data_IF_457884653911
#
_entry.id   IF_457884653911
#
_cell.length_a   1.000
_cell.length_b   1.000
_cell.length_c   1.000
_cell.angle_alpha   90.00
_cell.angle_beta   90.00
_cell.angle_gamma   90.00
#
_symmetry.space_group_name_H-M   'P 1'
#
loop_
_entity.id
_entity.type
_entity.pdbx_description
1 polymer ?
#
# COMPACT_ATOMS: atom_id res chain seq x y z
N UNK A 1 29.94 -35.46 -1.66
CA UNK A 1 29.23 -34.07 -2.02
C UNK A 1 27.57 -34.84 -3.35
N UNK A 2 26.27 -35.14 -2.61
CA UNK A 2 25.65 -35.70 -3.23
C UNK A 2 24.43 -34.20 -3.66
N UNK A 3 24.47 -34.29 -5.13
CA UNK A 3 23.69 -33.08 -5.75
C UNK A 3 22.32 -33.15 -5.40
N UNK A 4 21.22 -32.15 -4.80
CA UNK A 4 20.14 -32.41 -4.70
C UNK A 4 19.21 -32.69 -6.12
N UNK A 5 18.72 -33.77 -6.54
CA UNK A 5 17.61 -34.15 -7.23
C UNK A 5 17.09 -32.86 -7.34
N UNK A 6 16.79 -31.93 -8.36
CA UNK A 6 15.46 -31.32 -8.75
C UNK A 6 14.23 -31.89 -8.53
N UNK A 7 13.45 -31.92 -7.89
CA UNK A 7 12.18 -32.45 -7.69
C UNK A 7 11.67 -31.62 -8.86
N UNK A 8 10.90 -32.63 -10.76
CA UNK A 8 10.64 -31.85 -11.47
C UNK A 8 9.06 -31.97 -10.76
N UNK A 9 8.47 -30.70 -9.72
CA UNK A 9 7.34 -30.69 -9.80
C UNK A 9 6.52 -30.99 -11.33
N UNK A 10 5.92 -32.20 -11.49
CA UNK A 10 4.81 -32.25 -12.66
C UNK A 10 3.68 -30.95 -12.45
N UNK A 11 3.42 -30.41 -13.19
CA UNK A 11 2.18 -29.05 -13.62
C UNK A 11 1.33 -29.76 -13.22
N UNK A 12 0.38 -29.67 -12.04
CA UNK A 12 -0.88 -30.28 -11.51
C UNK A 12 -1.88 -30.09 -12.50
N UNK A 13 -1.86 -31.07 -13.08
CA UNK A 13 -3.06 -31.65 -13.94
C UNK A 13 -4.35 -31.31 -13.95
N UNK A 14 -4.78 -29.95 -13.47
CA UNK A 14 -6.00 -29.35 -13.52
C UNK A 14 -7.01 -30.51 -13.42
N UNK A 15 -7.61 -31.20 -12.73
CA UNK A 15 -8.63 -31.98 -12.86
C UNK A 15 -10.24 -31.01 -13.55
N UNK A 16 -10.90 -31.41 -14.72
CA UNK A 16 -11.77 -30.59 -14.73
C UNK A 16 -13.01 -31.07 -14.07
N UNK A 17 -13.30 -30.45 -12.82
CA UNK A 17 -14.23 -30.38 -11.97
C UNK A 17 -15.24 -29.06 -12.46
N UNK A 18 -14.88 -28.66 -13.23
CA UNK A 18 -16.22 -27.74 -13.53
C UNK A 18 -15.44 -26.07 -13.21
N UNK A 19 -14.24 -25.86 -12.97
CA UNK A 19 -14.02 -24.59 -11.82
C UNK A 19 -12.88 -23.63 -13.16
N UNK A 20 -12.99 -22.59 -13.21
CA UNK A 20 -12.15 -21.54 -14.08
C UNK A 20 -11.88 -21.16 -12.79
N UNK A 21 -10.21 -20.68 -13.45
CA UNK A 21 -9.65 -19.35 -13.05
C UNK A 21 -10.56 -18.10 -12.64
N UNK A 22 -10.42 -17.22 -11.94
CA UNK A 22 -11.43 -16.00 -11.62
C UNK A 22 -11.00 -14.80 -12.56
N UNK A 23 -12.17 -14.51 -13.67
CA UNK A 23 -11.54 -13.74 -14.90
C UNK A 23 -10.39 -12.46 -14.57
N UNK A 24 -10.60 -11.87 -13.03
CA UNK A 24 -9.48 -10.84 -13.06
C UNK A 24 -8.15 -11.23 -12.82
N UNK A 25 -7.64 -12.33 -12.82
CA UNK A 25 -6.59 -13.33 -13.34
C UNK A 25 -5.37 -12.47 -12.29
N UNK A 26 -4.44 -12.42 -13.04
CA UNK A 26 -3.26 -11.26 -11.84
C UNK A 26 -4.00 -10.67 -10.77
N UNK A 27 -5.00 -10.03 -10.62
CA UNK A 27 -5.76 -8.28 -10.36
C UNK A 27 -6.66 -9.43 -9.56
N UNK A 28 -6.68 -10.74 -9.08
CA UNK A 28 -8.01 -11.48 -8.28
C UNK A 28 -7.39 -11.24 -6.93
N UNK A 29 -8.93 -10.91 -6.24
CA UNK A 29 -8.76 -10.36 -4.51
C UNK A 29 -8.08 -11.41 -3.83
N UNK A 30 -8.64 -13.00 -3.85
CA UNK A 30 -8.30 -14.03 -3.28
C UNK A 30 -7.26 -15.02 -4.20
N UNK A 31 -6.50 -14.54 -5.03
CA UNK A 31 -5.45 -15.09 -5.75
C UNK A 31 -4.40 -15.72 -4.54
N UNK A 32 -3.73 -16.96 -4.54
CA UNK A 32 -2.36 -17.76 -3.60
C UNK A 32 -1.07 -17.00 -4.68
N UNK A 33 -0.01 -17.43 -3.34
CA UNK A 33 1.32 -17.63 -4.42
C UNK A 33 1.58 -19.02 -4.11
N UNK A 34 1.83 -19.44 -5.32
CA UNK A 34 2.61 -20.85 -5.28
C UNK A 34 4.15 -21.03 -4.76
N UNK A 35 4.31 -21.58 -3.85
CA UNK A 35 5.17 -21.13 -2.87
C UNK A 35 6.83 -21.66 -3.95
N UNK A 36 6.67 -22.75 -4.47
CA UNK A 36 7.40 -23.39 -5.46
C UNK A 36 7.97 -22.35 -6.53
N UNK A 37 7.06 -22.07 -7.23
CA UNK A 37 7.34 -20.47 -8.52
C UNK A 37 7.24 -19.16 -7.83
N UNK A 38 6.69 -18.83 -6.66
CA UNK A 38 6.57 -17.56 -6.50
C UNK A 38 5.57 -17.03 -7.33
N UNK A 39 5.00 -17.57 -8.25
CA UNK A 39 3.87 -16.77 -9.09
C UNK A 39 2.70 -16.68 -8.24
N UNK A 40 1.75 -15.65 -8.58
CA UNK A 40 0.71 -15.83 -8.00
C UNK A 40 -0.53 -16.03 -8.98
N UNK A 41 -1.17 -16.99 -8.16
CA UNK A 41 -2.50 -17.61 -9.49
C UNK A 41 -3.82 -17.49 -8.56
N UNK A 42 -4.92 -16.90 -9.53
CA UNK A 42 -6.32 -16.77 -9.25
C UNK A 42 -6.78 -17.98 -8.43
N UNK A 43 -7.79 -17.24 -7.95
CA UNK A 43 -8.33 -18.48 -7.18
C UNK A 43 -9.34 -19.27 -8.38
N UNK A 44 -9.78 -20.42 -8.41
CA UNK A 44 -10.60 -20.89 -8.80
C UNK A 44 -11.93 -21.09 -8.27
N UNK A 45 -12.46 -21.07 -9.38
CA UNK A 45 -14.25 -21.19 -8.71
C UNK A 45 -14.98 -21.35 -9.95
N UNK A 46 -16.34 -22.29 -9.99
CA UNK A 46 -17.30 -22.08 -11.36
C UNK A 46 -17.71 -21.05 -11.89
N UNK A 47 -18.08 -19.86 -11.10
CA UNK A 47 -18.36 -18.77 -11.86
C UNK A 47 -17.08 -17.64 -12.50
N UNK A 48 -17.07 -16.85 -13.16
CA UNK A 48 -16.34 -16.15 -14.11
C UNK A 48 -15.40 -15.59 -12.72
N UNK A 49 -16.19 -15.04 -11.70
CA UNK A 49 -15.43 -14.14 -10.97
C UNK A 49 -15.59 -15.69 -9.52
N UNK A 50 -14.58 -14.96 -8.27
CA UNK A 50 -14.37 -16.02 -7.18
C UNK A 50 -15.00 -15.14 -6.37
N UNK A 51 -15.88 -15.66 -5.09
CA UNK A 51 -16.74 -14.98 -4.29
C UNK A 51 -15.94 -13.94 -3.68
N UNK A 52 -14.97 -13.42 -3.55
CA UNK A 52 -14.67 -12.14 -2.86
C UNK A 52 -14.43 -11.35 -3.86
N UNK A 53 -14.17 -11.60 -5.05
CA UNK A 53 -14.37 -10.39 -6.71
C UNK A 53 -15.10 -10.08 -7.03
N UNK A 54 -16.51 -11.10 -6.44
CA UNK A 54 -17.73 -10.72 -6.92
C UNK A 54 -18.35 -9.64 -5.75
N UNK A 55 -17.98 -9.81 -4.80
CA UNK A 55 -18.62 -9.17 -3.55
C UNK A 55 -17.30 -7.91 -3.32
N UNK A 56 -16.48 -7.83 -4.50
CA UNK A 56 -15.93 -6.43 -4.71
C UNK A 56 -16.39 -5.74 -5.60
N UNK A 57 -16.81 -6.46 -6.75
CA UNK A 57 -17.48 -5.96 -7.95
C UNK A 57 -19.16 -5.44 -7.28
N UNK A 58 -20.33 -6.03 -6.92
CA UNK A 58 -20.93 -5.74 -6.00
C UNK A 58 -20.89 -4.13 -5.15
N UNK A 59 -19.29 -3.72 -4.33
CA UNK A 59 -19.34 -2.80 -3.79
C UNK A 59 -18.86 -1.97 -5.04
N UNK A 60 -18.03 -2.09 -5.79
CA UNK A 60 -17.75 -1.11 -6.73
C UNK A 60 -19.19 -0.35 -7.43
N UNK A 61 -20.41 -1.24 -7.57
CA UNK A 61 -21.17 -1.24 -8.51
C UNK A 61 -21.99 -0.01 -7.72
N UNK A 62 -22.01 -0.18 -6.29
CA UNK A 62 -23.04 0.92 -5.55
C UNK A 62 -22.01 2.17 -5.41
N UNK A 63 -20.91 2.15 -5.85
CA UNK A 63 -19.79 3.85 -5.42
C UNK A 63 -20.18 4.86 -6.91
N UNK A 64 -20.74 4.14 -7.81
CA UNK A 64 -20.54 4.95 -9.06
C UNK A 64 -21.51 5.73 -8.67
N UNK A 65 -22.43 6.03 -8.28
CA UNK A 65 -23.47 7.53 -8.46
C UNK A 65 -22.86 8.36 -7.46
N UNK A 66 -22.00 8.12 -6.69
CA UNK A 66 -21.08 9.33 -5.75
C UNK A 66 -20.01 9.60 -7.18
N UNK A 67 -19.45 8.81 -7.61
CA UNK A 67 -18.29 9.27 -8.43
C UNK A 67 -18.90 9.67 -9.82
N UNK A 68 -19.84 9.99 -10.37
CA UNK A 68 -20.51 10.48 -11.34
C UNK A 68 -20.68 12.11 -10.59
N UNK A 69 -21.16 11.84 -9.67
CA UNK A 69 -21.56 13.35 -9.11
C UNK A 69 -20.19 14.44 -8.95
N UNK A 70 -19.36 13.87 -8.32
CA UNK A 70 -17.87 14.44 -8.24
C UNK A 70 -17.50 14.76 -9.76
N UNK A 71 -17.26 13.39 -10.78
CA UNK A 71 -16.75 13.92 -11.84
C UNK A 71 -17.32 15.27 -12.20
N UNK A 72 -18.49 15.24 -12.73
CA UNK A 72 -19.18 16.36 -12.58
C UNK A 72 -19.28 17.59 -12.19
N UNK A 73 -19.39 17.60 -10.86
CA UNK A 73 -18.32 18.65 -10.41
C UNK A 73 -16.67 18.98 -10.87
N UNK A 74 -15.61 18.45 -11.03
CA UNK A 74 -14.64 18.48 -11.31
C UNK A 74 -14.90 18.87 -13.28
N UNK A 75 -16.23 18.76 -13.70
CA UNK A 75 -16.26 19.82 -15.27
C UNK A 75 -15.97 21.19 -15.20
N UNK A 76 -17.02 21.32 -13.80
CA UNK A 76 -17.06 23.13 -13.52
C UNK A 76 -15.87 23.75 -12.99
N UNK A 77 -15.23 22.99 -12.77
CA UNK A 77 -14.01 23.55 -11.53
C UNK A 77 -12.76 23.90 -12.86
N UNK A 78 -13.25 25.53 -13.01
CA UNK A 78 -12.28 26.97 -13.99
C UNK A 78 -11.05 26.78 -13.27
N UNK A 79 -10.36 26.31 -12.15
CA UNK A 79 -9.29 26.75 -11.34
C UNK A 79 -7.76 26.72 -12.65
N UNK A 80 -7.40 27.71 -12.25
CA UNK A 80 -5.99 28.42 -12.95
C UNK A 80 -4.81 27.50 -12.98
N UNK A 81 -5.34 25.94 -12.73
CA UNK A 81 -4.42 25.04 -12.12
C UNK A 81 -4.40 23.72 -13.21
N UNK A 82 -5.79 23.62 -13.56
CA UNK A 82 -6.24 22.39 -14.53
C UNK A 82 -4.86 22.20 -16.01
N UNK A 83 -3.64 22.68 -16.03
CA UNK A 83 -3.16 23.02 -17.29
C UNK A 83 -3.58 21.77 -18.15
N UNK A 84 -4.12 21.62 -19.59
CA UNK A 84 -3.74 20.76 -20.71
C UNK A 84 -5.09 19.92 -21.40
N UNK A 85 -6.07 21.07 -21.18
CA UNK A 85 -7.55 20.44 -21.85
C UNK A 85 -7.55 21.37 -23.47
N UNK A 86 -8.03 20.65 -24.46
CA UNK A 86 -8.21 21.63 -25.32
C UNK A 86 -9.48 22.61 -25.42
N UNK A 87 -9.38 23.94 -25.60
CA UNK A 87 -10.23 25.08 -25.40
C UNK A 87 -11.19 24.81 -26.42
N UNK A 88 -12.70 24.80 -26.26
CA UNK A 88 -13.48 24.76 -27.31
C UNK A 88 -14.24 25.78 -26.90
N UNK A 89 -14.26 26.81 -28.30
CA UNK A 89 -14.81 28.03 -28.08
C UNK A 89 -16.20 27.92 -29.13
N UNK A 90 -17.59 27.90 -28.34
CA UNK A 90 -18.55 28.18 -29.49
C UNK A 90 -19.54 29.26 -29.19
N UNK A 91 -19.04 30.25 -28.19
CA UNK A 91 -19.44 31.73 -29.05
C UNK A 91 -18.91 32.89 -28.57
N UNK A 92 -18.95 34.40 -28.92
CA UNK A 92 -18.50 35.28 -28.63
C UNK A 92 -18.49 35.70 -26.97
N UNK A 93 -19.27 34.86 -26.23
CA UNK A 93 -18.46 34.81 -24.80
C UNK A 93 -17.20 34.24 -24.43
N UNK A 94 -16.48 34.77 -23.70
CA UNK A 94 -14.91 33.59 -23.34
C UNK A 94 -15.05 32.30 -22.99
N UNK A 95 -14.38 31.72 -23.49
CA UNK A 95 -14.64 29.98 -23.67
C UNK A 95 -14.64 29.61 -22.26
N UNK A 96 -15.62 28.97 -21.87
CA UNK A 96 -15.52 28.05 -20.72
C UNK A 96 -14.82 27.09 -21.01
N UNK A 97 -13.50 26.74 -19.75
CA UNK A 97 -12.67 25.88 -20.07
C UNK A 97 -12.97 24.53 -19.30
N UNK A 98 -13.56 23.71 -20.43
CA UNK A 98 -14.16 22.49 -20.10
C UNK A 98 -12.95 21.39 -20.14
N UNK A 99 -13.32 20.50 -19.03
CA UNK A 99 -12.27 19.56 -18.77
C UNK A 99 -12.50 17.70 -19.39
N UNK A 100 -12.41 18.20 -20.79
CA UNK A 100 -12.69 17.50 -21.95
C UNK A 100 -12.64 15.93 -21.40
N UNK A 101 -11.58 15.40 -20.89
CA UNK A 101 -11.55 14.34 -19.72
C UNK A 101 -12.68 13.79 -19.35
N UNK A 102 -12.90 14.51 -18.33
CA UNK A 102 -13.89 14.14 -17.24
C UNK A 102 -15.40 13.76 -17.99
N UNK A 103 -15.80 14.74 -19.18
CA UNK A 103 -16.81 14.61 -19.56
C UNK A 103 -17.26 13.26 -20.91
N UNK A 104 -15.58 13.20 -20.94
CA UNK A 104 -15.79 11.34 -22.15
C UNK A 104 -15.81 10.46 -20.99
N UNK A 105 -15.41 10.95 -19.66
CA UNK A 105 -15.27 9.93 -18.84
C UNK A 105 -16.29 9.52 -17.99
N UNK A 106 -17.48 10.50 -18.09
CA UNK A 106 -19.30 10.74 -17.78
C UNK A 106 -19.97 9.76 -19.18
N UNK A 107 -19.54 10.41 -20.06
CA UNK A 107 -20.40 9.56 -21.40
C UNK A 107 -20.02 7.94 -21.35
N UNK A 108 -18.93 7.69 -21.21
CA UNK A 108 -18.46 6.02 -21.15
C UNK A 108 -19.37 5.88 -19.64
N UNK A 109 -18.92 6.17 -18.67
CA UNK A 109 -19.83 5.63 -17.22
C UNK A 109 -21.44 4.84 -17.66
N UNK A 110 -22.16 6.37 -18.07
CA UNK A 110 -23.12 5.95 -18.25
C UNK A 110 -23.48 5.69 -19.14
N UNK A 111 -22.97 4.94 -20.86
CA UNK A 111 -23.02 4.25 -21.76
C UNK A 111 -22.70 2.82 -20.92
N UNK A 112 -21.78 2.83 -20.25
CA UNK A 112 -21.48 1.34 -20.02
C UNK A 112 -22.10 0.75 -19.21
N UNK A 113 -22.67 1.60 -18.08
CA UNK A 113 -24.04 1.36 -17.27
C UNK A 113 -25.24 0.76 -17.66
N UNK A 114 -25.83 1.81 -18.02
CA UNK A 114 -26.84 1.69 -19.05
C UNK A 114 -26.81 -0.12 -19.76
N UNK A 115 -26.13 -0.03 -20.74
CA UNK A 115 -25.96 -1.54 -21.81
C UNK A 115 -25.68 -2.61 -20.77
N UNK A 116 -25.23 -2.22 -19.58
CA UNK A 116 -25.01 -3.79 -18.60
C UNK A 116 -26.47 -3.82 -18.38
N UNK A 117 -26.91 -2.94 -17.45
CA UNK A 117 -28.71 -2.61 -17.46
C UNK A 117 -29.24 -3.20 -18.13
N UNK A 118 -29.37 -3.38 -19.30
CA UNK A 118 -30.26 -3.36 -20.46
C UNK A 118 -30.35 -4.98 -20.77
N UNK A 119 -28.96 -5.74 -20.56
CA UNK A 119 -29.16 -7.16 -20.38
C UNK A 119 -29.38 -7.80 -19.43
N UNK A 120 -29.04 -7.27 -18.14
CA UNK A 120 -29.38 -7.94 -16.65
C UNK A 120 -30.85 -7.43 -17.13
N UNK A 121 -31.35 -6.65 -17.41
CA UNK A 121 -33.17 -6.82 -17.26
C UNK A 121 -33.86 -7.85 -18.37
N UNK A 122 -33.06 -8.13 -18.96
CA UNK A 122 -33.75 -8.86 -20.61
C UNK A 122 -33.25 -10.52 -19.54
N UNK A 123 -32.22 -11.11 -19.65
CA UNK A 123 -31.72 -12.09 -18.71
C UNK A 123 -32.93 -12.03 -17.23
N UNK A 124 -33.09 -10.87 -16.26
CA UNK A 124 -34.27 -11.30 -14.97
C UNK A 124 -35.14 -11.06 -15.18
N UNK A 125 -36.01 -10.78 -16.79
CA UNK A 125 -37.17 -10.83 -17.27
C UNK A 125 -37.80 -9.30 -16.39
N UNK A 126 -37.14 -8.62 -16.05
CA UNK A 126 -37.61 -7.14 -15.80
C UNK A 126 -38.34 -6.77 -17.02
N UNK A 127 -39.17 -5.23 -16.82
CA UNK A 127 -39.91 -4.16 -17.55
C UNK A 127 -38.87 -3.97 -18.55
N UNK A 128 -38.69 -3.97 -19.78
CA UNK A 128 -37.60 -3.46 -20.41
C UNK A 128 -37.24 -1.90 -20.33
N UNK A 129 -36.51 -1.32 -20.51
CA UNK A 129 -36.34 0.01 -20.34
C UNK A 129 -36.91 0.82 -21.34
N UNK A 130 -37.68 1.72 -21.33
CA UNK A 130 -38.86 2.50 -22.19
C UNK A 130 -37.41 3.53 -23.07
N UNK A 131 -37.31 2.78 -24.30
CA UNK A 131 -36.26 3.21 -25.20
C UNK A 131 -36.97 5.19 -25.46
N UNK A 132 -37.93 5.55 -25.03
CA UNK A 132 -38.37 6.82 -25.65
C UNK A 132 -38.09 7.81 -23.93
N UNK A 133 -38.04 7.24 -23.06
CA UNK A 133 -37.88 7.62 -21.44
C UNK A 133 -36.51 7.67 -21.35
N UNK A 134 -35.70 6.58 -22.29
CA UNK A 134 -34.40 6.60 -21.25
C UNK A 134 -33.47 7.61 -22.50
N UNK A 135 -34.14 7.60 -23.60
CA UNK A 135 -33.19 9.05 -24.45
C UNK A 135 -33.67 10.41 -23.28
N UNK A 136 -34.40 10.50 -22.61
CA UNK A 136 -35.12 11.41 -21.97
C UNK A 136 -34.44 11.89 -20.95
N UNK A 137 -34.00 10.84 -20.25
CA UNK A 137 -33.58 10.71 -19.01
C UNK A 137 -32.69 11.93 -18.46
N UNK A 138 -32.04 12.49 -17.65
CA UNK A 138 -30.65 12.63 -17.14
C UNK A 138 -29.74 11.52 -16.56
N UNK A 139 -29.06 11.88 -16.91
CA UNK A 139 -27.93 10.53 -16.63
C UNK A 139 -27.32 10.35 -15.58
N UNK A 140 -27.57 11.47 -14.67
CA UNK A 140 -27.53 10.57 -13.27
C UNK A 140 -28.45 10.29 -12.61
N UNK A 141 -29.55 10.42 -13.07
CA UNK A 141 -31.39 9.61 -13.24
C UNK A 141 -30.89 7.95 -13.73
N UNK A 142 -30.04 7.96 -14.90
CA UNK A 142 -29.98 6.79 -15.60
C UNK A 142 -28.87 5.66 -14.93
N UNK A 143 -27.92 6.52 -14.64
CA UNK A 143 -26.85 5.68 -13.47
C UNK A 143 -27.45 5.52 -12.09
N UNK A 144 -28.49 6.28 -11.65
CA UNK A 144 -28.81 5.73 -10.08
C UNK A 144 -29.53 4.57 -10.33
N UNK A 145 -30.54 4.74 -11.58
CA UNK A 145 -31.31 3.61 -11.99
C UNK A 145 -30.28 2.20 -12.28
N UNK A 146 -29.46 2.38 -13.17
CA UNK A 146 -28.74 1.16 -13.38
C UNK A 146 -27.98 0.55 -12.35
N UNK A 147 -27.27 1.67 -11.36
CA UNK A 147 -26.63 0.70 -10.00
C UNK A 147 -28.15 0.49 -9.33
N UNK A 148 -28.79 0.62 -9.11
CA UNK A 148 -30.30 0.03 -8.36
C UNK A 148 -30.84 -1.41 -9.14
N UNK A 149 -30.60 -1.74 -10.20
CA UNK A 149 -31.01 -2.70 -11.14
C UNK A 149 -29.89 -3.91 -11.09
N UNK A 150 -28.39 -3.18 -10.98
CA UNK A 150 -27.34 -4.41 -11.14
C UNK A 150 -27.18 -5.07 -10.02
N UNK A 151 -27.03 -3.80 -8.29
CA UNK A 151 -26.24 -4.24 -7.02
C UNK A 151 -27.12 -5.47 -6.92
N UNK A 152 -28.72 -5.48 -6.86
CA UNK A 152 -28.88 -6.95 -6.08
C UNK A 152 -29.01 -8.10 -7.10
N UNK A 153 -28.48 -7.54 -8.35
CA UNK A 153 -28.51 -8.49 -9.66
C UNK A 153 -27.01 -8.86 -9.88
N UNK A 154 -26.06 -9.06 -9.29
CA UNK A 154 -24.76 -9.06 -9.40
C UNK A 154 -24.26 -10.40 -10.37
N UNK A 155 -24.86 -11.58 -9.28
CA UNK A 155 -24.93 -12.86 -9.77
C UNK A 155 -25.42 -13.18 -11.69
N UNK A 156 -26.49 -12.49 -11.61
CA UNK A 156 -27.01 -12.78 -12.82
C UNK A 156 -26.23 -11.80 -13.91
N UNK A 157 -25.69 -10.75 -13.66
CA UNK A 157 -24.89 -9.95 -14.35
C UNK A 157 -23.56 -10.96 -15.09
N UNK A 158 -22.75 -11.16 -13.60
CA UNK A 158 -21.84 -12.28 -13.99
C UNK A 158 -22.12 -13.41 -14.48
N UNK A 159 -23.08 -14.20 -14.72
CA UNK A 159 -23.58 -15.17 -15.40
C UNK A 159 -23.99 -15.31 -16.51
N UNK A 160 -24.05 -13.45 -17.58
CA UNK A 160 -24.72 -13.29 -18.87
C UNK A 160 -23.76 -14.42 -19.60
N UNK A 161 -24.50 -14.71 -20.64
CA UNK A 161 -23.69 -15.61 -21.69
C UNK A 161 -22.94 -14.50 -22.87
N UNK A 162 -22.32 -14.97 -23.47
CA UNK A 162 -21.85 -14.07 -24.25
C UNK A 162 -22.73 -13.47 -25.61
N UNK A 163 -22.85 -12.32 -25.73
CA UNK A 163 -23.76 -12.03 -26.81
C UNK A 163 -23.42 -10.71 -27.65
N UNK A 164 -23.60 -10.44 -28.57
CA UNK A 164 -22.67 -9.24 -29.57
C UNK A 164 -23.43 -7.63 -28.76
N UNK A 165 -22.69 -6.98 -28.42
CA UNK A 165 -23.01 -5.90 -27.73
C UNK A 165 -22.06 -4.45 -28.64
N UNK A 166 -22.51 -3.63 -29.50
CA UNK A 166 -21.66 -2.20 -29.73
C UNK A 166 -21.06 -1.69 -28.64
N UNK A 167 -19.16 -1.56 -28.55
CA UNK A 167 -18.29 -0.79 -28.25
C UNK A 167 -17.27 -0.46 -29.43
N UNK A 168 -17.26 0.89 -28.82
CA UNK A 168 -16.27 1.29 -29.70
C UNK A 168 -16.63 1.52 -31.06
N UNK A 169 -17.87 1.23 -31.52
CA UNK A 169 -18.19 1.44 -32.80
C UNK A 169 -18.27 -0.23 -33.39
N UNK A 170 -17.57 -0.79 -32.81
CA UNK A 170 -17.25 -2.78 -33.22
C UNK A 170 -18.84 -3.63 -32.42
N UNK A 171 -18.73 -4.42 -32.80
CA UNK A 171 -19.66 -5.68 -32.30
C UNK A 171 -18.57 -6.39 -31.74
N UNK A 172 -18.83 -6.49 -30.55
CA UNK A 172 -17.79 -7.75 -29.86
C UNK A 172 -18.61 -8.80 -28.90
N UNK A 173 -18.72 -9.82 -28.92
CA UNK A 173 -19.19 -11.23 -28.24
C UNK A 173 -18.69 -10.37 -26.58
N UNK A 174 -19.69 -10.17 -25.69
CA UNK A 174 -19.14 -9.79 -24.47
C UNK A 174 -20.30 -11.18 -23.53
N UNK A 175 -19.55 -11.18 -22.45
CA UNK A 175 -20.20 -12.24 -21.23
C UNK A 175 -20.12 -11.19 -19.84
N UNK A 176 -20.50 -12.61 -19.06
CA UNK A 176 -20.66 -11.20 -17.69
C UNK A 176 -19.08 -11.52 -16.82
N UNK A 177 -18.37 -12.42 -17.66
CA UNK A 177 -16.64 -11.81 -17.39
C UNK A 177 -16.47 -10.46 -17.37
N UNK A 178 -16.96 -9.85 -18.78
CA UNK A 178 -15.98 -9.35 -19.71
C UNK A 178 -16.52 -8.14 -18.98
N UNK A 179 -18.17 -7.86 -18.54
CA UNK A 179 -19.10 -6.76 -17.87
C UNK A 179 -18.22 -6.75 -16.23
N UNK A 180 -17.85 -7.69 -15.46
CA UNK A 180 -16.93 -7.41 -14.34
C UNK A 180 -15.80 -6.49 -14.58
N UNK A 181 -15.10 -7.11 -15.52
CA UNK A 181 -13.50 -6.36 -15.86
C UNK A 181 -14.06 -5.06 -16.48
N UNK A 182 -15.05 -4.28 -17.54
CA UNK A 182 -15.33 -3.16 -17.66
C UNK A 182 -15.77 -2.73 -16.30
N UNK A 183 -16.59 -2.82 -15.60
CA UNK A 183 -17.31 -2.21 -14.54
C UNK A 183 -15.70 -2.09 -13.33
N UNK A 184 -14.92 -3.03 -13.20
CA UNK A 184 -13.10 -2.49 -12.66
C UNK A 184 -13.01 -1.40 -12.82
N UNK A 185 -12.46 -1.76 -14.52
CA UNK A 185 -12.20 -0.59 -15.21
C UNK A 185 -12.37 0.41 -14.93
N UNK A 186 -14.00 1.23 -15.08
CA UNK A 186 -14.39 1.93 -15.55
C UNK A 186 -14.01 2.48 -13.93
N UNK A 187 -14.41 2.18 -13.10
CA UNK A 187 -14.64 2.09 -11.33
C UNK A 187 -13.09 2.78 -11.33
N UNK A 188 -11.60 1.94 -11.72
CA UNK A 188 -10.69 2.19 -11.86
C UNK A 188 -9.96 4.03 -12.20
N UNK A 189 -10.73 3.84 -13.47
CA UNK A 189 -10.81 5.49 -13.91
C UNK A 189 -11.12 6.23 -13.60
N UNK A 190 -12.29 6.29 -13.29
CA UNK A 190 -12.90 7.34 -12.35
C UNK A 190 -12.57 7.45 -10.86
N UNK A 191 -12.03 6.45 -10.61
CA UNK A 191 -10.84 6.95 -8.96
C UNK A 191 -9.70 7.65 -9.66
N UNK A 192 -9.07 7.23 -10.61
CA UNK A 192 -8.01 7.97 -11.20
C UNK A 192 -8.05 9.38 -11.47
N UNK A 193 -9.10 9.70 -12.74
CA UNK A 193 -9.52 10.73 -12.65
C UNK A 193 -10.20 12.09 -11.48
N UNK A 194 -10.41 11.33 -10.57
CA UNK A 194 -11.32 12.02 -9.60
C UNK A 194 -9.66 12.36 -8.21
N UNK A 195 -8.66 12.02 -8.65
CA UNK A 195 -7.68 12.22 -7.73
C UNK A 195 -8.10 11.79 -6.58
N UNK A 196 -9.24 10.17 -6.40
CA UNK A 196 -9.25 9.77 -5.07
C UNK A 196 -8.02 8.33 -5.72
N UNK A 197 -7.07 8.20 -6.78
CA UNK A 197 -6.06 7.68 -6.51
C UNK A 197 -5.16 8.39 -6.08
N UNK A 198 -4.86 9.16 -4.78
CA UNK A 198 -4.89 9.28 -3.65
C UNK A 198 -3.41 10.69 -4.79
N UNK A 199 -3.14 11.75 -3.54
CA UNK A 199 -2.41 12.27 -3.54
C UNK A 199 -1.54 11.45 -2.77
N UNK A 200 -0.30 10.81 -3.24
CA UNK A 200 0.13 9.21 -3.03
C UNK A 200 0.18 9.12 -1.49
N UNK A 201 -1.14 8.59 -0.74
CA UNK A 201 -1.55 8.63 0.33
C UNK A 201 -0.05 8.36 1.46
N UNK A 202 0.17 9.25 2.27
CA UNK A 202 1.27 9.93 2.89
C UNK A 202 1.89 8.48 3.83
N UNK A 203 2.91 7.85 3.25
CA UNK A 203 3.82 7.10 3.79
C UNK A 203 3.97 7.71 5.37
N UNK A 204 3.25 6.94 6.26
CA UNK A 204 3.70 7.39 7.21
C UNK A 204 4.64 6.97 7.98
N UNK A 205 5.93 7.88 9.08
CA UNK A 205 7.12 6.99 9.67
C UNK A 205 6.76 6.47 10.82
N UNK A 206 5.36 6.61 11.27
CA UNK A 206 5.10 5.47 12.69
C UNK A 206 4.66 3.82 12.14
N UNK A 207 5.63 3.31 13.06
CA UNK A 207 4.92 1.81 12.49
C UNK A 207 3.65 1.61 13.49
N UNK A 208 2.82 0.87 12.44
CA UNK A 208 2.00 0.09 13.05
C UNK A 208 2.16 -0.78 14.25
N UNK A 209 1.10 -0.78 14.83
CA UNK A 209 0.88 -2.05 16.16
C UNK A 209 1.52 -3.23 15.88
N UNK A 210 1.45 -3.82 14.55
CA UNK A 210 1.99 -5.08 13.92
C UNK A 210 3.48 -4.79 14.09
N UNK A 211 4.21 -4.14 14.02
CA UNK A 211 6.03 -3.78 13.58
C UNK A 211 6.21 -2.98 12.74
N UNK A 212 5.54 -3.31 11.73
CA UNK A 212 5.80 -3.44 10.01
C UNK A 212 5.52 -0.81 9.95
N UNK A 213 6.31 -1.02 9.09
CA UNK A 213 6.29 0.45 8.65
C UNK A 213 5.36 0.50 7.89
N UNK A 214 3.95 0.28 7.72
CA UNK A 214 3.58 0.45 6.25
C UNK A 214 1.99 1.08 6.54
N UNK A 215 2.13 1.73 7.21
CA UNK A 215 1.05 2.37 7.48
C UNK A 215 0.92 4.31 6.45
N UNK A 216 -0.42 3.74 6.21
CA UNK A 216 -0.72 5.56 5.21
C UNK A 216 -1.84 5.91 5.24
N UNK A 217 -1.76 7.67 5.25
CA UNK A 217 -2.30 8.39 5.39
C UNK A 217 -4.19 8.29 4.71
N UNK A 218 -5.01 8.11 5.92
CA UNK A 218 -6.44 7.93 5.22
C UNK A 218 -6.75 9.04 4.74
N UNK A 219 -7.47 9.75 4.19
CA UNK A 219 -7.95 11.10 3.84
C UNK A 219 -9.59 11.07 3.78
N UNK A 220 -10.68 11.61 4.20
CA UNK A 220 -11.87 12.12 4.15
C UNK A 220 -12.29 12.49 2.90
N UNK A 221 -13.48 12.35 2.31
CA UNK A 221 -14.03 13.27 1.05
C UNK A 221 -14.10 14.33 1.16
N UNK A 222 -13.70 15.13 2.14
CA UNK A 222 -13.09 16.34 1.67
C UNK A 222 -11.49 16.80 1.62
N UNK A 223 -10.70 15.26 1.75
CA UNK A 223 -9.12 15.58 1.50
C UNK A 223 -8.56 15.88 2.81
N UNK A 224 -9.31 15.46 3.63
CA UNK A 224 -8.63 15.98 4.90
C UNK A 224 -8.14 14.60 5.69
N UNK A 225 -7.24 14.69 6.43
CA UNK A 225 -6.19 13.70 7.35
C UNK A 225 -7.78 13.27 8.32
N UNK A 226 -8.42 12.00 8.02
CA UNK A 226 -9.11 10.97 8.27
C UNK A 226 -8.62 9.46 9.40
N UNK A 227 -7.19 9.58 9.65
CA UNK A 227 -6.49 8.37 10.26
C UNK A 227 -5.17 7.61 9.22
N UNK A 228 -5.10 6.76 9.43
CA UNK A 228 -4.72 5.63 8.76
C UNK A 228 -4.89 4.09 8.38
N UNK A 229 -4.13 3.54 7.40
CA UNK A 229 -4.33 2.50 7.54
C UNK A 229 -3.34 1.27 7.31
N UNK A 230 -2.95 0.37 8.12
CA UNK A 230 -1.87 -0.55 7.64
C UNK A 230 -2.07 -1.37 6.20
N UNK A 231 -0.94 -1.29 5.44
CA UNK A 231 -1.31 -2.16 3.95
C UNK A 231 -1.14 -3.66 4.56
N UNK A 232 0.11 -4.01 5.42
CA UNK A 232 0.03 -5.65 5.42
C UNK A 232 -0.67 -6.11 6.56
N UNK A 233 -1.47 -5.59 7.81
CA UNK A 233 -2.39 -5.80 8.48
C UNK A 233 -3.47 -5.39 8.31
N UNK A 234 -3.39 -4.57 7.51
CA UNK A 234 -5.36 -4.06 7.40
C UNK A 234 -5.88 -3.21 7.98
N UNK A 235 -5.17 -2.44 9.26
CA UNK A 235 -5.50 -2.24 10.81
C UNK A 235 -5.88 -0.80 10.46
N UNK A 236 -7.09 -0.54 11.12
CA UNK A 236 -7.28 1.08 10.82
C UNK A 236 -7.09 1.31 12.23
N UNK A 237 -6.71 2.97 12.03
CA UNK A 237 -6.59 3.57 12.90
C UNK A 237 -7.00 4.74 12.83
N UNK A 238 -8.49 5.53 13.81
CA UNK A 238 -8.86 6.52 13.78
C UNK A 238 -8.01 8.26 13.74
N UNK A 239 -7.99 9.13 13.78
CA UNK A 239 -6.78 9.96 14.05
C UNK A 239 -6.31 10.33 15.53
N UNK A 240 -6.85 9.71 16.32
CA UNK A 240 -6.69 9.61 17.66
C UNK A 240 -5.91 8.95 18.05
N UNK A 241 -6.19 7.49 17.17
CA UNK A 241 -5.84 6.00 17.57
C UNK A 241 -3.87 6.61 16.95
N UNK A 242 -4.01 7.38 15.90
CA UNK A 242 -2.42 7.80 14.64
C UNK A 242 -1.60 8.05 16.10
N UNK A 243 -2.35 9.10 16.56
CA UNK A 243 -1.67 10.07 17.58
C UNK A 243 -0.74 9.43 18.43
N UNK A 244 -2.05 9.01 19.23
CA UNK A 244 -1.22 7.86 20.05
C UNK A 244 -0.41 6.93 19.79
N UNK A 245 -0.35 6.34 18.68
CA UNK A 245 0.68 5.32 18.04
C UNK A 245 1.83 6.08 17.88
N UNK A 246 1.70 7.45 17.38
CA UNK A 246 2.78 8.13 16.68
C UNK A 246 3.48 8.51 18.44
N UNK A 247 2.91 9.67 19.30
CA UNK A 247 3.48 9.60 20.32
C UNK A 247 4.46 8.69 21.18
N UNK A 248 3.86 7.42 21.23
CA UNK A 248 4.22 5.77 21.54
C UNK A 248 5.12 5.39 20.83
N UNK A 249 5.69 5.18 19.61
CA UNK A 249 7.05 5.24 18.58
C UNK A 249 8.02 5.94 19.05
N UNK A 250 7.60 7.51 19.08
CA UNK A 250 8.50 8.85 19.20
C UNK A 250 8.72 8.10 20.67
N UNK A 251 8.58 8.00 21.96
CA UNK A 251 9.10 7.22 22.89
C UNK A 251 9.88 6.46 22.81
N UNK A 252 9.64 5.50 21.87
CA UNK A 252 10.47 4.29 22.07
C UNK A 252 12.09 4.82 21.39
N UNK A 253 11.43 5.28 20.30
CA UNK A 253 12.70 6.01 19.62
C UNK A 253 13.75 6.83 20.68
N UNK A 254 13.03 7.75 21.58
CA UNK A 254 13.97 8.30 21.93
C UNK A 254 14.74 7.26 23.17
N UNK A 255 13.86 6.64 23.77
CA UNK A 255 14.57 5.62 24.68
C UNK A 255 15.55 5.22 24.08
N UNK A 256 15.67 4.58 22.84
CA UNK A 256 16.66 3.73 21.76
C UNK A 256 17.84 4.36 21.90
N UNK A 257 17.60 6.03 21.37
CA UNK A 257 18.95 6.73 20.78
C UNK A 257 19.53 7.20 22.26
N UNK A 258 18.30 7.22 23.73
CA UNK A 258 19.70 7.36 24.74
C UNK A 258 19.91 6.42 25.58
N UNK A 259 19.56 5.27 25.30
CA UNK A 259 20.60 4.10 25.20
C UNK A 259 21.66 4.42 24.34
N UNK A 260 21.66 4.43 22.72
CA UNK A 260 23.03 4.39 22.40
C UNK A 260 23.96 5.32 22.71
N UNK A 261 23.27 6.19 22.88
CA UNK A 261 24.35 7.53 23.81
C UNK A 261 25.41 7.05 25.06
N UNK A 262 24.24 6.59 25.53
CA UNK A 262 24.51 6.08 27.03
C UNK A 262 26.15 4.99 26.72
N UNK A 263 25.82 3.73 25.87
CA UNK A 263 26.56 2.90 25.00
C UNK A 263 27.94 3.62 24.82
N UNK A 264 27.28 4.49 23.88
CA UNK A 264 28.93 5.50 23.37
C UNK A 264 29.57 5.93 24.27
N UNK A 265 29.33 6.73 25.31
CA UNK A 265 29.92 7.04 26.17
C UNK A 265 30.46 6.31 26.86
N UNK A 266 30.20 4.83 27.55
CA UNK A 266 30.52 4.22 27.83
C UNK A 266 31.97 3.36 27.08
N UNK A 267 31.66 3.50 26.22
CA UNK A 267 32.76 3.39 25.26
C UNK A 267 33.52 4.12 25.00
N UNK A 268 33.84 4.71 24.98
CA UNK A 268 34.41 6.76 25.08
C UNK A 268 35.13 6.59 26.36
N UNK A 269 34.64 6.40 27.77
CA UNK A 269 35.35 6.22 28.70
C UNK A 269 36.27 4.80 29.07
N UNK A 270 35.62 3.80 28.37
CA UNK A 270 36.56 2.38 28.60
C UNK A 270 38.05 2.54 27.50
N UNK A 271 37.55 3.36 26.34
CA UNK A 271 38.73 3.53 25.83
C UNK A 271 39.85 4.56 26.24
N UNK A 272 39.59 5.59 26.93
CA UNK A 272 40.23 6.71 27.65
C UNK A 272 40.90 6.28 29.17
N UNK A 273 39.88 5.07 29.82
CA UNK A 273 41.04 4.44 30.75
C UNK A 273 42.13 3.20 30.26
N UNK A 274 41.70 2.42 29.13
CA UNK A 274 43.00 1.96 28.44
C UNK A 274 44.01 2.42 27.91
N UNK A 275 43.61 3.62 26.72
CA UNK A 275 44.64 4.83 26.74
C UNK A 275 45.85 5.22 27.87
N UNK A 276 45.20 5.58 28.98
CA UNK A 276 45.78 6.09 30.04
C UNK A 276 46.63 5.18 31.19
N UNK A 277 46.33 3.94 30.85
CA UNK A 277 46.84 2.84 31.45
C UNK A 277 48.13 2.17 30.45
N UNK A 278 48.12 2.05 29.27
CA UNK A 278 48.61 2.33 28.44
C UNK A 278 49.72 3.00 28.67
N UNK A 279 50.11 4.44 28.89
CA UNK A 279 50.83 5.40 29.06
C UNK A 279 51.31 5.27 30.45
N UNK A 280 50.35 5.29 31.44
CA UNK A 280 51.11 4.82 32.74
C UNK A 280 52.34 3.67 32.54
N UNK A 281 51.77 2.64 32.38
CA UNK A 281 52.70 1.46 32.06
C UNK A 281 54.24 2.12 31.18
N UNK A 282 54.04 2.71 30.17
CA UNK A 282 54.96 2.73 29.40
C UNK A 282 55.82 4.18 30.39
N UNK A 283 55.23 5.21 31.09
CA UNK A 283 56.03 6.12 31.75
C UNK A 283 56.45 5.51 32.77
N UNK A 284 56.44 4.30 33.63
CA UNK A 284 56.65 3.45 34.95
C UNK A 284 57.80 2.49 34.68
N UNK A 285 57.67 1.77 33.09
CA UNK A 285 59.00 1.57 32.32
C UNK A 285 60.26 2.22 32.01
N UNK A 286 59.83 3.36 32.16
CA UNK A 286 60.75 4.32 31.54
C UNK A 286 61.57 5.10 33.16
N UNK A 287 61.26 4.69 34.07
CA UNK A 287 61.40 5.08 35.63
C UNK A 287 60.95 6.70 35.95
N UNK A 288 60.00 7.29 34.69
CA UNK A 288 59.50 8.53 34.71
C UNK A 288 58.25 8.53 36.12
N UNK A 289 58.16 9.14 36.72
CA UNK A 289 57.25 9.50 37.94
C UNK A 289 56.55 10.36 37.90
N UNK A 290 56.96 11.69 37.00
CA UNK A 290 56.58 12.75 37.50
C UNK A 290 55.11 12.33 35.82
N UNK A 291 55.76 11.80 34.93
CA UNK A 291 54.62 11.50 33.76
C UNK A 291 53.56 10.44 34.18
N UNK A 292 53.74 9.46 35.17
CA UNK A 292 52.54 8.70 36.14
C UNK A 292 51.75 9.72 36.41
N UNK A 293 52.27 10.72 37.38
CA UNK A 293 51.62 11.25 38.01
C UNK A 293 50.58 12.48 37.13
N UNK A 294 51.21 13.07 36.30
CA UNK A 294 50.41 13.99 35.01
C UNK A 294 49.81 13.19 34.47
N UNK A 295 49.46 11.95 34.14
CA UNK A 295 49.09 11.22 33.55
C UNK A 295 46.86 10.71 34.62
N UNK A 296 47.52 10.53 35.48
CA UNK A 296 46.48 10.20 36.79
C UNK A 296 46.08 11.23 37.10
N UNK A 297 46.65 12.73 37.19
CA UNK A 297 46.25 14.42 37.32
C UNK A 297 45.21 14.64 37.03
N UNK A 298 44.80 14.37 35.54
CA UNK A 298 43.18 14.44 34.66
C UNK A 298 42.41 13.38 35.04
N UNK A 299 42.42 12.31 35.44
CA UNK A 299 41.59 11.21 35.92
C UNK A 299 40.79 11.43 37.16
N UNK A 300 39.13 10.94 37.02
CA UNK A 300 38.36 10.79 38.09
C UNK A 300 39.05 9.90 39.17
N UNK A 301 38.43 9.72 40.44
CA UNK A 301 39.08 9.31 41.30
C UNK A 301 38.62 7.33 41.22
N UNK A 302 37.13 7.40 40.68
CA UNK A 302 37.19 5.94 40.08
C UNK A 302 37.19 5.36 38.93
N UNK A 303 38.05 6.16 37.69
CA UNK A 303 39.21 6.24 36.60
C UNK A 303 40.68 5.83 37.02
N UNK A 304 41.47 6.55 37.82
CA UNK A 304 41.99 6.22 38.81
C UNK A 304 42.62 5.07 39.31
N UNK A 305 41.52 4.36 40.30
CA UNK A 305 41.05 3.12 40.80
C UNK A 305 41.23 2.16 39.58
N UNK A 306 40.44 2.08 38.43
CA UNK A 306 40.14 1.48 37.51
C UNK A 306 41.45 0.99 36.42
N UNK A 307 42.35 2.69 36.29
CA UNK A 307 43.84 2.14 35.68
C UNK A 307 44.77 1.63 36.28
N UNK A 308 44.48 1.60 38.00
CA UNK A 308 45.41 0.76 38.77
C UNK A 308 45.44 -0.68 38.93
N UNK A 309 44.04 -1.29 38.85
CA UNK A 309 43.36 -2.36 38.53
C UNK A 309 44.30 -2.87 37.29
N UNK A 310 43.92 -2.40 36.39
CA UNK A 310 44.32 -2.57 35.01
C UNK A 310 46.01 -2.93 34.76
N UNK A 311 47.01 -1.45 35.06
CA UNK A 311 48.29 -1.53 35.55
C UNK A 311 48.67 -2.71 35.88
N UNK A 312 47.99 -3.45 37.26
CA UNK A 312 48.24 -4.05 38.33
C UNK A 312 47.90 -5.53 37.54
N UNK A 313 46.91 -6.40 36.98
CA UNK A 313 46.75 -7.24 36.00
C UNK A 313 47.73 -6.98 35.29
N UNK A 314 48.40 -6.24 34.03
CA UNK A 314 49.21 -6.62 33.56
C UNK A 314 50.65 -6.62 34.03
N UNK A 315 51.22 -5.81 35.37
CA UNK A 315 52.32 -6.24 35.72
C UNK A 315 52.57 -7.92 36.63
N UNK A 316 51.23 -8.19 36.78
CA UNK A 316 50.95 -9.66 37.18
C UNK A 316 51.06 -10.87 36.31
N UNK A 317 50.54 -10.61 34.53
CA UNK A 317 50.87 -11.55 33.54
C UNK A 317 52.46 -10.82 33.63
N UNK A 318 53.23 -10.23 33.62
CA UNK A 318 54.41 -10.00 33.61
C UNK A 318 55.34 -10.61 34.06
N UNK A 319 54.84 -11.01 35.41
CA UNK A 319 55.81 -11.28 36.71
C UNK A 319 55.49 -13.34 36.66
N UNK A 320 54.40 -13.52 36.07
CA UNK A 320 54.36 -14.99 35.66
C UNK A 320 55.67 -15.91 34.88
N UNK A 321 56.21 -16.47 35.36
CA UNK A 321 57.62 -17.36 34.52
C UNK A 321 56.45 -18.14 33.22
N UNK A 322 57.12 -17.46 32.34
CA UNK A 322 56.35 -18.49 31.69
C UNK A 322 56.51 -19.89 31.81
N UNK A 323 56.24 -21.01 32.13
CA UNK A 323 56.12 -22.29 32.42
C UNK A 323 56.59 -22.74 30.72
N UNK A 324 57.86 -23.27 30.76
CA UNK A 324 58.37 -23.52 29.51
C UNK A 324 58.24 -25.31 29.59
N UNK A 325 57.20 -25.65 30.24
CA UNK A 325 56.82 -26.68 29.79
C UNK A 325 56.32 -27.79 28.58
N UNK A 326 56.81 -27.84 27.51
CA UNK A 326 56.68 -28.92 26.74
C UNK A 326 57.69 -28.80 25.69
#
# INVERSE_FOLDING_TARGET
MTQPRAATTEPRAHTNDGTRPCARDQRCSAATIDPDTGKREPAWSPRPLCDTDRDALQFVITQFPRMYVRLHQQLLVTGAGSAGGPKVSTSKSAPIPLNTSADELLRLLVATLVSWEERVRDVARLSPLDTENSRRRRDSVAVDQAVKILTPRVDALIALQAEPMMRDGEVVEMGGADAALELFHLHWRCRAALTDGDAPARPLSTPCACGLRQLVEVVDWEGRPDGAKCRSCRAEYSQQELDDLTLGASADARARVAAQVAAHRARQEALIVSRAAEQAVHHACRADSDGVRSVLGGLSAAQRERVAHAAYAVARMASEPVNEGN
#
